data_IF_511096779411
#
_entry.id   IF_511096779411
#
_cell.length_a   1.000
_cell.length_b   1.000
_cell.length_c   1.000
_cell.angle_alpha   90.00
_cell.angle_beta   90.00
_cell.angle_gamma   90.00
#
_symmetry.space_group_name_H-M   'P 1'
#
loop_
_entity.id
_entity.type
_entity.pdbx_description
1 polymer ?
#
# COMPACT_ATOMS: atom_id res chain seq x y z
N UNK A 1 -16.51 8.41 -22.57
CA UNK A 1 -15.65 9.00 -21.79
C UNK A 1 -14.76 7.79 -20.37
N UNK A 2 -13.20 8.03 -20.95
CA UNK A 2 -12.58 7.22 -20.04
C UNK A 2 -12.19 7.77 -18.82
N UNK A 3 -13.27 7.33 -17.53
CA UNK A 3 -12.53 7.48 -16.17
C UNK A 3 -11.38 6.98 -15.80
N UNK A 4 -10.65 8.13 -15.33
CA UNK A 4 -9.55 8.17 -14.71
C UNK A 4 -9.66 6.78 -13.64
N UNK A 5 -8.94 5.38 -13.78
CA UNK A 5 -9.45 4.27 -12.95
C UNK A 5 -7.79 4.74 -12.34
N UNK A 6 -7.98 4.40 -10.54
CA UNK A 6 -6.68 4.57 -9.79
C UNK A 6 -6.00 3.24 -9.64
N UNK A 7 -4.48 4.04 -9.03
CA UNK A 7 -3.56 3.10 -9.18
C UNK A 7 -3.86 2.48 -8.19
N UNK A 8 -3.97 0.55 -8.05
CA UNK A 8 -3.36 -0.32 -6.57
C UNK A 8 -2.46 0.07 -6.13
N UNK A 9 -2.56 -0.06 -4.17
CA UNK A 9 -1.25 -0.23 -3.48
C UNK A 9 -1.64 -1.68 -2.90
N UNK A 10 -1.05 -2.57 -3.06
CA UNK A 10 -1.54 -3.55 -2.27
C UNK A 10 -0.14 -3.93 -1.07
N UNK A 11 -0.74 -3.75 0.27
CA UNK A 11 0.19 -4.07 1.00
C UNK A 11 0.23 -5.46 1.99
N UNK A 12 1.44 -6.06 1.40
CA UNK A 12 1.38 -7.37 1.99
C UNK A 12 2.34 -7.76 3.36
N UNK A 13 2.50 -6.46 4.17
CA UNK A 13 2.61 -6.21 5.93
C UNK A 13 2.50 -5.13 6.06
N UNK A 14 2.64 -4.70 7.65
CA UNK A 14 1.97 -3.16 7.98
C UNK A 14 3.65 -2.67 8.58
N UNK A 15 2.73 -1.46 8.81
CA UNK A 15 3.79 -0.33 9.21
C UNK A 15 4.23 -0.51 10.36
N UNK A 16 5.70 -0.19 11.36
CA UNK A 16 5.21 0.23 12.96
C UNK A 16 4.33 0.31 13.02
N UNK A 17 3.79 0.05 14.32
CA UNK A 17 2.84 0.69 15.08
C UNK A 17 3.31 2.11 15.26
N UNK A 18 4.31 2.69 15.82
CA UNK A 18 4.86 4.52 15.97
C UNK A 18 4.46 4.99 14.94
N UNK A 19 4.51 4.81 13.90
CA UNK A 19 4.35 5.61 12.33
C UNK A 19 3.09 5.46 12.09
N UNK A 20 1.89 3.99 12.26
CA UNK A 20 0.76 4.43 12.19
C UNK A 20 -0.15 5.06 13.25
N UNK A 21 0.49 5.43 14.55
CA UNK A 21 -0.45 5.91 15.24
C UNK A 21 0.24 7.85 14.94
N UNK A 22 1.12 7.99 14.00
CA UNK A 22 0.88 9.31 13.10
C UNK A 22 0.32 9.28 11.98
N UNK A 23 -0.31 8.43 11.51
CA UNK A 23 -1.24 8.47 10.33
C UNK A 23 -0.21 8.32 9.53
N UNK A 24 0.91 7.54 9.90
CA UNK A 24 1.87 7.22 8.34
C UNK A 24 1.76 5.96 8.07
N UNK A 25 1.72 5.53 6.98
CA UNK A 25 2.04 4.27 5.91
C UNK A 25 2.07 3.88 5.31
N UNK A 26 2.76 3.10 4.01
CA UNK A 26 3.51 2.58 2.81
C UNK A 26 2.22 3.17 2.20
N UNK A 27 1.06 3.52 2.06
CA UNK A 27 0.23 3.44 0.68
C UNK A 27 0.52 5.42 1.05
N UNK A 28 0.54 6.16 1.68
CA UNK A 28 0.51 7.58 2.16
C UNK A 28 1.90 7.68 1.33
N UNK A 29 3.66 7.51 1.58
CA UNK A 29 4.60 7.43 1.15
C UNK A 29 4.46 7.20 -0.66
N UNK A 30 4.36 5.79 -1.02
CA UNK A 30 4.28 5.48 -1.95
C UNK A 30 3.22 6.60 -3.25
N UNK A 31 2.05 6.96 -2.41
CA UNK A 31 1.11 7.89 -3.51
C UNK A 31 2.38 9.18 -3.19
N UNK A 32 2.84 9.85 -2.27
CA UNK A 32 3.43 10.82 -2.45
C UNK A 32 4.87 10.63 -3.28
N UNK A 33 5.63 9.44 -3.20
CA UNK A 33 6.78 9.20 -3.66
C UNK A 33 6.46 9.38 -5.39
N UNK A 34 5.84 8.34 -5.77
CA UNK A 34 4.52 8.63 -7.50
C UNK A 34 4.15 10.30 -7.79
N UNK A 35 4.39 11.01 -6.77
CA UNK A 35 3.07 12.22 -7.03
C UNK A 35 1.42 12.51 -7.73
N UNK A 36 0.82 11.32 -7.28
CA UNK A 36 -0.30 10.82 -7.26
C UNK A 36 -1.30 11.94 -6.12
N UNK A 37 -2.52 12.22 -6.71
CA UNK A 37 -3.59 13.21 -6.07
C UNK A 37 -4.17 11.71 -4.71
N UNK A 38 -4.72 12.06 -3.75
CA UNK A 38 -5.22 11.34 -3.37
C UNK A 38 -6.40 10.35 -3.55
N UNK A 39 -7.26 11.16 -4.49
CA UNK A 39 -8.66 10.17 -4.97
C UNK A 39 -7.76 9.48 -6.36
N UNK A 40 -6.79 9.53 -6.36
CA UNK A 40 -6.42 8.81 -7.71
C UNK A 40 -5.37 7.04 -7.44
N UNK A 41 -5.50 6.86 -5.86
CA UNK A 41 -5.26 5.62 -5.17
C UNK A 41 -6.50 4.48 -4.65
N UNK A 42 -6.59 3.59 -5.02
CA UNK A 42 -6.52 2.70 -3.49
C UNK A 42 -6.12 2.22 -3.10
N UNK A 43 -5.76 1.30 -2.14
CA UNK A 43 -5.52 0.71 -1.15
C UNK A 43 -6.00 -0.31 -0.49
N UNK A 44 -5.00 -1.39 -0.29
CA UNK A 44 -5.79 -2.89 0.06
C UNK A 44 -4.49 -3.23 0.95
N UNK A 45 -5.11 -4.09 2.20
CA UNK A 45 -4.12 -3.92 3.14
C UNK A 45 -4.36 -5.82 3.03
N UNK A 46 -3.89 -6.55 2.05
CA UNK A 46 -4.25 -8.31 2.03
C UNK A 46 -3.88 -8.63 3.31
N UNK A 47 -2.72 -8.22 3.92
CA UNK A 47 -2.08 -8.98 5.12
C UNK A 47 -2.91 -8.59 6.56
N UNK A 48 -3.97 -8.05 6.36
CA UNK A 48 -5.35 -7.77 7.26
C UNK A 48 -6.58 -8.65 7.17
N UNK A 49 -6.19 -8.92 5.68
CA UNK A 49 -7.44 -10.08 4.99
C UNK A 49 -8.37 -9.11 4.49
N UNK A 50 -8.12 -7.85 3.81
CA UNK A 50 -8.96 -7.05 3.07
C UNK A 50 -9.01 -7.55 1.44
N UNK A 51 -10.04 -7.48 1.20
CA UNK A 51 -10.10 -7.93 -0.50
C UNK A 51 -9.46 -7.06 -1.57
N UNK A 52 -9.14 -7.59 -2.44
CA UNK A 52 -8.81 -6.66 -3.61
C UNK A 52 -9.87 -6.34 -4.42
N UNK A 53 -9.46 -5.19 -5.03
CA UNK A 53 -10.71 -4.46 -5.93
C UNK A 53 -10.82 -5.08 -7.13
N UNK A 54 -11.70 -5.73 -8.14
CA UNK A 54 -11.94 -6.25 -9.67
C UNK A 54 -10.89 -5.55 -10.73
N UNK A 55 -10.44 -6.16 -11.38
CA UNK A 55 -9.13 -5.81 -12.51
C UNK A 55 -9.14 -4.85 -13.03
N UNK A 56 -10.79 -4.43 -13.53
CA UNK A 56 -11.79 -3.71 -14.04
C UNK A 56 -11.48 -2.15 -13.48
N UNK A 57 -11.76 -2.37 -12.17
CA UNK A 57 -11.44 -1.25 -11.34
C UNK A 57 -9.86 -0.26 -11.19
N UNK A 58 -9.01 -0.92 -11.87
CA UNK A 58 -7.58 -0.14 -11.56
C UNK A 58 -7.22 -0.01 -12.85
N UNK A 59 -6.42 1.01 -12.97
CA UNK A 59 -5.10 1.32 -14.20
C UNK A 59 -3.73 0.03 -13.94
N UNK A 60 -3.36 -0.01 -12.71
CA UNK A 60 -1.86 -0.51 -12.78
C UNK A 60 -2.01 -0.57 -10.83
N UNK A 61 -1.08 -1.42 -10.56
CA UNK A 61 -0.50 -1.44 -8.82
C UNK A 61 0.94 -1.51 -8.50
N UNK A 62 0.75 -1.10 -7.18
CA UNK A 62 1.93 -1.18 -6.67
C UNK A 62 1.98 -2.48 -5.51
N UNK A 63 3.05 -3.12 -5.55
CA UNK A 63 2.97 -4.48 -4.59
C UNK A 63 3.81 -3.87 -3.27
N UNK A 64 4.02 -3.12 -2.22
CA UNK A 64 4.93 -3.42 -1.32
C UNK A 64 5.42 -4.88 -0.75
N UNK A 65 6.54 -4.71 -0.13
CA UNK A 65 7.07 -5.54 0.36
C UNK A 65 6.51 -6.25 1.79
N UNK A 66 7.02 -6.67 3.06
CA UNK A 66 6.77 -7.25 3.92
C UNK A 66 8.16 -6.66 4.49
N UNK A 67 7.96 -6.09 5.91
CA UNK A 67 9.11 -5.98 6.76
C UNK A 67 10.01 -6.84 7.28
N UNK A 68 11.53 -6.36 6.29
CA UNK A 68 12.67 -7.50 6.79
C UNK A 68 12.17 -7.60 8.41
N UNK A 69 12.74 -8.95 8.36
CA UNK A 69 12.84 -9.46 9.46
C UNK A 69 14.55 -9.38 9.89
N UNK A 70 14.60 -7.93 10.56
CA UNK A 70 15.85 -8.11 11.45
C UNK A 70 16.24 -9.01 12.64
N UNK A 71 15.64 -10.60 12.53
CA UNK A 71 16.50 -11.37 13.20
C UNK A 71 17.63 -11.36 13.73
N UNK A 72 18.09 -11.25 15.38
CA UNK A 72 19.32 -11.12 15.38
C UNK A 72 19.86 -12.52 15.29
N UNK A 73 20.63 -12.69 14.47
CA UNK A 73 21.19 -13.96 14.20
C UNK A 73 22.47 -13.83 15.31
N UNK A 74 21.77 -14.80 16.51
CA UNK A 74 22.46 -15.06 17.85
C UNK A 74 23.38 -16.83 16.84
N UNK A 75 24.56 -16.39 16.72
CA UNK A 75 25.49 -17.25 16.11
C UNK A 75 25.83 -17.99 17.59
#
# INVERSE_FOLDING_TARGET
MNSIKPVLIIKTGATVSELLAKGEDYEIWIRQGLGLDPDSILAANIAAGEPLPLRDEINSLVITGSPAYYGVFRR
#
